data_IF_562263655444
#
_entry.id   IF_562263655444
#
_cell.length_a   1.000
_cell.length_b   1.000
_cell.length_c   1.000
_cell.angle_alpha   90.00
_cell.angle_beta   90.00
_cell.angle_gamma   90.00
#
_symmetry.space_group_name_H-M   'P 1'
#
loop_
_entity.id
_entity.type
_entity.pdbx_description
1 polymer ?
#
# COMPACT_ATOMS: atom_id res chain seq x y z
N UNK A 1 35.22 -59.79 -7.94
CA UNK A 1 34.51 -58.89 -8.76
C UNK A 1 33.49 -57.91 -8.18
N UNK A 2 34.23 -57.03 -7.42
CA UNK A 2 33.49 -56.10 -6.49
C UNK A 2 33.56 -54.70 -6.88
N UNK A 3 32.58 -54.39 -7.79
CA UNK A 3 32.13 -52.47 -7.95
C UNK A 3 31.61 -51.70 -7.04
N UNK A 4 32.26 -50.77 -6.45
CA UNK A 4 31.16 -49.69 -6.07
C UNK A 4 30.87 -48.51 -6.59
N UNK A 5 29.45 -48.87 -6.63
CA UNK A 5 29.26 -47.76 -7.64
C UNK A 5 29.07 -46.36 -6.77
N UNK A 6 29.70 -45.59 -7.10
CA UNK A 6 29.78 -43.95 -6.13
C UNK A 6 28.70 -43.32 -6.93
N UNK A 7 27.76 -42.90 -5.78
CA UNK A 7 26.66 -42.20 -5.82
C UNK A 7 26.99 -41.28 -6.07
N UNK A 8 26.80 -40.44 -6.82
CA UNK A 8 27.38 -38.72 -7.07
C UNK A 8 26.66 -37.64 -6.34
N UNK A 9 27.03 -37.84 -5.16
CA UNK A 9 26.59 -36.47 -4.23
C UNK A 9 26.56 -35.38 -5.64
N UNK A 10 25.44 -34.98 -5.65
CA UNK A 10 24.77 -33.56 -6.22
C UNK A 10 25.27 -31.98 -5.13
N UNK A 11 26.12 -31.70 -5.53
CA UNK A 11 26.71 -30.35 -4.74
C UNK A 11 26.03 -29.62 -5.74
N UNK A 12 24.66 -29.47 -5.13
CA UNK A 12 23.94 -28.51 -4.63
C UNK A 12 24.40 -26.94 -4.77
N UNK A 13 25.16 -26.70 -5.55
CA UNK A 13 25.87 -24.96 -5.25
C UNK A 13 24.76 -24.18 -5.20
N UNK A 14 24.35 -24.11 -4.11
CA UNK A 14 23.28 -23.01 -3.39
C UNK A 14 24.30 -21.39 -3.70
N UNK A 15 23.90 -21.26 -5.03
CA UNK A 15 24.14 -19.48 -5.54
C UNK A 15 22.90 -18.71 -4.45
N UNK A 16 23.67 -18.30 -3.36
CA UNK A 16 23.13 -17.47 -2.87
C UNK A 16 22.70 -16.17 -3.75
N UNK A 17 21.42 -15.94 -3.73
CA UNK A 17 21.17 -14.46 -4.65
C UNK A 17 21.40 -13.22 -3.60
N UNK A 18 22.65 -12.92 -4.05
CA UNK A 18 23.63 -11.69 -3.52
C UNK A 18 23.30 -10.58 -4.06
N UNK A 19 21.89 -10.12 -5.06
CA UNK A 19 21.44 -9.08 -5.52
C UNK A 19 20.35 -8.66 -5.18
N UNK A 20 20.01 -9.20 -4.00
CA UNK A 20 19.01 -7.76 -3.46
C UNK A 20 19.65 -6.48 -2.86
N UNK A 21 20.41 -5.55 -3.33
CA UNK A 21 21.27 -4.22 -2.82
C UNK A 21 20.51 -3.35 -3.41
N UNK A 22 19.44 -3.38 -4.06
CA UNK A 22 18.78 -1.87 -4.40
C UNK A 22 18.05 -1.33 -3.10
N UNK A 23 18.88 -0.54 -2.10
CA UNK A 23 18.02 0.41 -1.49
C UNK A 23 17.20 1.28 -2.17
N UNK A 24 15.88 0.92 -2.60
CA UNK A 24 14.78 1.64 -3.02
C UNK A 24 14.60 2.75 -2.34
N UNK A 25 15.66 3.94 -2.23
CA UNK A 25 15.34 5.86 -2.17
C UNK A 25 14.42 5.90 -2.74
N UNK A 26 12.84 5.63 -2.85
CA UNK A 26 11.83 6.27 -3.45
C UNK A 26 12.05 7.72 -2.90
N UNK A 27 12.37 8.46 -4.26
CA UNK A 27 11.82 10.02 -3.82
C UNK A 27 10.48 10.10 -3.09
N UNK A 28 10.88 10.88 -1.74
CA UNK A 28 9.38 11.00 -0.69
C UNK A 28 8.72 12.22 -1.37
N UNK A 29 7.85 11.97 -2.25
CA UNK A 29 7.12 13.31 -2.80
C UNK A 29 6.65 13.35 -1.18
N UNK A 30 6.80 14.53 -0.94
CA UNK A 30 6.60 15.19 0.51
C UNK A 30 4.90 15.78 0.10
N UNK A 31 4.25 14.93 -0.37
CA UNK A 31 2.96 15.45 -0.63
C UNK A 31 2.30 16.23 0.55
N UNK A 32 2.24 17.55 0.84
CA UNK A 32 1.56 18.28 1.27
C UNK A 32 0.09 18.09 2.11
N UNK A 33 -0.03 17.69 2.57
CA UNK A 33 -1.28 16.63 2.87
C UNK A 33 -2.23 17.45 3.89
N UNK A 34 -3.43 18.16 4.10
CA UNK A 34 -3.99 18.33 5.60
C UNK A 34 -4.07 17.26 6.36
N UNK A 35 -4.09 15.95 5.73
CA UNK A 35 -4.64 14.52 6.46
C UNK A 35 -3.08 14.25 6.92
N UNK A 36 -3.03 13.57 7.82
CA UNK A 36 -2.25 12.63 8.35
C UNK A 36 -2.50 11.62 9.02
N UNK A 37 -2.41 10.18 8.74
CA UNK A 37 -2.92 9.23 10.17
C UNK A 37 -1.74 8.82 11.25
N UNK A 38 -2.39 8.59 12.12
CA UNK A 38 -1.41 8.27 13.40
C UNK A 38 -0.48 7.08 12.81
N UNK A 39 0.03 7.24 14.22
CA UNK A 39 1.50 5.91 13.76
C UNK A 39 1.14 4.39 13.88
N UNK A 40 0.44 4.07 12.84
CA UNK A 40 -0.82 2.83 13.40
C UNK A 40 -0.06 2.15 12.10
N UNK A 41 0.23 2.37 11.38
CA UNK A 41 1.13 2.03 10.10
C UNK A 41 -0.31 1.74 8.62
N UNK A 42 0.08 0.97 8.05
CA UNK A 42 -1.61 1.07 6.72
C UNK A 42 -2.54 0.08 7.58
N UNK A 43 -3.76 0.73 6.48
CA UNK A 43 -5.21 0.31 7.07
C UNK A 43 -5.55 0.15 5.52
N UNK A 44 -6.99 -1.33 5.17
CA UNK A 44 -7.15 -1.13 4.01
C UNK A 44 -8.46 -0.08 4.24
N UNK A 45 -8.79 0.04 2.96
CA UNK A 45 -10.23 0.83 2.27
C UNK A 45 -11.19 -0.08 3.06
N UNK A 46 -11.18 -1.25 2.24
CA UNK A 46 -12.42 -2.35 2.61
C UNK A 46 -11.56 -3.31 3.01
N UNK A 47 -12.61 -4.46 3.48
CA UNK A 47 -12.29 -5.81 3.50
C UNK A 47 -11.91 -6.73 2.68
N UNK A 48 -10.77 -6.84 2.06
CA UNK A 48 -10.53 -7.55 0.59
C UNK A 48 -10.18 -7.13 -0.66
N UNK A 49 -10.33 -5.00 -1.19
CA UNK A 49 -9.88 -4.89 -1.83
C UNK A 49 -8.43 -4.64 -2.14
N UNK A 50 -7.55 -5.19 -1.35
CA UNK A 50 -6.09 -5.13 -1.32
C UNK A 50 -5.40 -3.16 -1.49
N UNK A 51 -6.63 -2.83 -1.62
CA UNK A 51 -6.51 -1.22 -0.97
C UNK A 51 -6.06 -1.02 -0.07
N UNK A 52 -4.94 0.03 -0.02
CA UNK A 52 -4.60 0.48 2.02
C UNK A 52 -4.09 1.82 1.91
N UNK A 53 -4.43 2.53 2.70
CA UNK A 53 -3.81 3.59 2.57
C UNK A 53 -2.81 4.22 4.29
N UNK A 54 -2.16 5.15 4.08
CA UNK A 54 -0.96 4.80 4.50
C UNK A 54 -0.12 5.96 4.67
N UNK A 55 0.81 6.92 5.43
CA UNK A 55 1.57 8.02 5.55
C UNK A 55 2.09 7.94 4.12
N UNK A 56 2.36 7.22 3.62
CA UNK A 56 3.44 7.27 2.20
C UNK A 56 2.75 7.60 1.26
N UNK A 57 1.05 6.63 1.19
CA UNK A 57 0.45 6.99 -0.18
C UNK A 57 -0.79 8.18 0.36
N UNK A 58 -0.51 9.26 1.13
CA UNK A 58 -1.56 10.13 1.70
C UNK A 58 -1.64 11.32 0.65
N UNK A 59 -2.75 11.24 0.65
CA UNK A 59 -3.34 12.37 -0.30
C UNK A 59 -4.66 12.79 0.55
N UNK A 60 -5.04 14.01 0.00
CA UNK A 60 -6.35 15.10 0.46
C UNK A 60 -7.56 13.95 -0.22
N UNK A 61 -7.66 13.59 -0.83
CA UNK A 61 -8.19 12.96 -2.05
C UNK A 61 -8.70 11.38 -1.73
N UNK A 62 -7.49 10.79 -0.90
CA UNK A 62 -7.56 9.63 -0.67
C UNK A 62 -7.66 9.59 0.74
N UNK A 63 -7.43 10.81 1.36
CA UNK A 63 -7.83 10.50 3.13
C UNK A 63 -9.80 10.53 3.22
N UNK A 64 -10.22 11.99 1.95
CA UNK A 64 -11.66 12.03 2.05
C UNK A 64 -12.58 10.92 1.34
N UNK A 65 -11.98 10.23 0.12
CA UNK A 65 -12.37 8.60 0.19
C UNK A 65 -12.80 7.74 1.26
N UNK A 66 -11.23 7.57 2.06
CA UNK A 66 -11.50 6.62 2.99
C UNK A 66 -12.26 7.13 3.94
N UNK A 67 -11.99 8.45 4.46
CA UNK A 67 -13.61 8.75 5.57
C UNK A 67 -15.31 8.41 4.99
N UNK A 68 -15.45 9.23 3.64
CA UNK A 68 -16.93 8.91 3.53
C UNK A 68 -16.69 7.76 3.03
N UNK A 69 -16.34 6.48 3.24
CA UNK A 69 -16.69 4.84 3.09
C UNK A 69 -17.16 4.55 4.33
N UNK A 70 -16.61 5.30 5.52
CA UNK A 70 -16.45 5.17 6.77
C UNK A 70 -16.04 6.23 7.79
N UNK A 71 -16.41 6.81 8.11
CA UNK A 71 -16.23 8.48 8.68
C UNK A 71 -15.87 8.40 10.13
N UNK A 72 -16.26 6.93 10.77
CA UNK A 72 -16.22 6.95 12.45
C UNK A 72 -14.16 6.49 12.43
N UNK A 73 -13.58 6.45 11.37
CA UNK A 73 -12.41 6.66 11.36
C UNK A 73 -11.20 7.57 11.15
N UNK A 74 -12.16 8.54 11.22
CA UNK A 74 -11.35 9.80 11.47
C UNK A 74 -10.80 10.05 12.77
N UNK A 75 -10.82 8.83 13.52
CA UNK A 75 -10.36 8.86 14.85
C UNK A 75 -8.39 8.10 14.18
N UNK A 76 -8.23 7.71 12.90
CA UNK A 76 -6.89 6.95 12.93
C UNK A 76 -6.29 8.30 12.75
N UNK A 77 -6.85 9.37 11.86
CA UNK A 77 -6.08 10.56 11.96
C UNK A 77 -5.79 11.33 12.96
N UNK A 78 -4.73 11.83 12.70
CA UNK A 78 -3.64 12.69 13.53
C UNK A 78 -4.26 14.39 13.48
N UNK A 79 -3.27 14.74 12.14
CA UNK A 79 -4.47 15.91 11.08
C UNK A 79 -5.36 15.68 10.26
N UNK A 80 -6.27 16.85 10.37
CA UNK A 80 -7.14 16.47 9.31
C UNK A 80 -7.66 18.06 9.79
N UNK A 81 -8.83 18.74 8.38
CA UNK A 81 -9.22 20.48 8.65
C UNK A 81 -10.42 19.99 9.54
N UNK A 82 -10.77 21.32 10.21
CA UNK A 82 -12.29 21.20 11.10
C UNK A 82 -13.17 20.80 9.86
N UNK A 83 -13.09 21.31 8.62
CA UNK A 83 -14.01 21.18 7.88
C UNK A 83 -14.30 20.01 6.92
N UNK A 84 -13.64 18.76 6.94
CA UNK A 84 -13.42 17.46 6.44
C UNK A 84 -14.90 16.90 6.34
N UNK A 85 -16.05 17.40 7.45
CA UNK A 85 -16.92 16.62 7.36
C UNK A 85 -18.15 17.58 5.86
N UNK A 86 -17.70 18.94 5.64
CA UNK A 86 -18.23 19.56 4.80
C UNK A 86 -17.43 18.74 3.31
N UNK A 87 -16.12 18.41 3.46
CA UNK A 87 -15.73 17.56 2.04
C UNK A 87 -16.11 16.54 1.99
N UNK A 88 -16.53 15.57 2.44
CA UNK A 88 -17.11 14.25 2.36
C UNK A 88 -18.38 14.42 2.32
N UNK A 89 -19.52 15.43 2.21
CA UNK A 89 -20.96 15.74 2.06
C UNK A 89 -20.75 16.32 0.98
N UNK A 90 -19.99 16.78 0.13
CA UNK A 90 -19.94 17.37 -0.81
C UNK A 90 -19.80 16.13 -1.78
N UNK A 91 -20.65 15.49 -2.37
CA UNK A 91 -20.80 14.27 -3.51
C UNK A 91 -20.64 15.29 -4.93
N UNK A 92 -19.46 15.43 -5.49
CA UNK A 92 -19.41 15.89 -6.92
C UNK A 92 -19.17 14.95 -7.07
N UNK A 93 -19.95 14.16 -8.17
CA UNK A 93 -18.77 12.88 -8.73
C UNK A 93 -18.23 13.41 -9.43
N UNK A 94 -16.28 12.80 -8.99
CA UNK A 94 -15.54 12.68 -9.75
C UNK A 94 -15.51 11.68 -10.67
N UNK A 95 -15.57 11.53 -11.64
CA UNK A 95 -15.92 10.08 -12.88
C UNK A 95 -14.58 9.53 -12.91
N UNK A 96 -14.17 8.30 -13.47
CA UNK A 96 -13.34 7.92 -14.13
C UNK A 96 -11.68 7.35 -14.01
N UNK A 97 -11.69 5.84 -13.27
CA UNK A 97 -10.40 5.16 -13.84
C UNK A 97 -11.25 3.91 -14.11
N UNK A 98 -11.14 3.42 -15.37
CA UNK A 98 -11.63 2.15 -15.84
C UNK A 98 -10.46 1.40 -15.74
N UNK A 99 -10.37 -0.17 -15.22
CA UNK A 99 -9.75 -1.48 -15.56
C UNK A 99 -10.51 -1.90 -16.43
N UNK A 100 -10.01 -1.98 -17.67
CA UNK A 100 -10.69 -3.08 -18.94
C UNK A 100 -10.04 -4.32 -18.97
N UNK A 101 -10.52 -5.52 -19.26
CA UNK A 101 -10.16 -6.15 -20.03
C UNK A 101 -11.00 -7.60 -19.92
N UNK A 102 -12.30 -7.87 -20.76
CA UNK A 102 -11.40 -8.83 -21.88
C UNK A 102 -11.16 -9.89 -21.97
N UNK A 103 -12.32 -11.01 -21.72
CA UNK A 103 -12.12 -12.00 -22.73
C UNK A 103 -13.27 -12.76 -22.45
#
# INVERSE_FOLDING_TARGET
MGKPSAFSFFKINTMACSSCKNKLVTPVVVIDSNFRLRDVGMFPFEFGSGEFISNLNMSDEIALRYLKENPKKISLFEKFPENWLDLISEDKPQAEVKKSNSK
#
